data_IF_092908803228
#
_entry.id   IF_092908803228
#
_cell.length_a   1.000
_cell.length_b   1.000
_cell.length_c   1.000
_cell.angle_alpha   90.00
_cell.angle_beta   90.00
_cell.angle_gamma   90.00
#
_symmetry.space_group_name_H-M   'P 1'
#
loop_
_entity.id
_entity.type
_entity.pdbx_description
1 polymer ?
#
# COMPACT_ATOMS: atom_id res chain seq x y z
N UNK A 1 -5.78 12.76 -13.15
CA UNK A 1 -5.52 11.90 -11.89
C UNK A 1 -5.27 12.28 -10.36
N UNK A 2 -5.52 12.24 -8.95
CA UNK A 2 -5.22 12.83 -8.03
C UNK A 2 -4.07 12.06 -7.66
N UNK A 3 -3.08 12.69 -7.12
CA UNK A 3 -2.13 11.98 -6.45
C UNK A 3 -2.40 10.56 -5.34
N UNK A 4 -3.34 11.09 -4.57
CA UNK A 4 -3.95 9.83 -3.60
C UNK A 4 -4.32 8.61 -4.73
N UNK A 5 -5.21 9.10 -5.54
CA UNK A 5 -5.71 7.68 -6.80
C UNK A 5 -4.52 7.24 -7.15
N UNK A 6 -3.41 7.94 -7.82
CA UNK A 6 -2.73 7.73 -8.52
C UNK A 6 -1.39 6.96 -7.63
N UNK A 7 -1.12 7.10 -6.28
CA UNK A 7 -0.68 6.44 -5.53
C UNK A 7 -1.21 5.11 -5.18
N UNK A 8 -2.52 4.87 -4.82
CA UNK A 8 -3.32 3.71 -4.65
C UNK A 8 -2.82 2.52 -5.53
N UNK A 9 -2.91 3.12 -7.35
CA UNK A 9 -3.25 2.21 -7.91
C UNK A 9 -1.81 2.15 -8.57
N UNK A 10 -0.59 2.94 -8.28
CA UNK A 10 0.58 2.22 -8.29
C UNK A 10 0.95 1.15 -7.21
N UNK A 11 0.24 1.36 -6.42
CA UNK A 11 0.54 0.11 -4.94
C UNK A 11 0.02 -1.03 -6.01
N UNK A 12 -0.97 -1.09 -6.41
CA UNK A 12 -2.06 -2.45 -6.55
C UNK A 12 -0.79 -3.09 -7.97
N UNK A 13 -0.55 -2.14 -8.76
CA UNK A 13 0.30 -2.13 -10.01
C UNK A 13 1.66 -2.95 -9.70
N UNK A 14 2.61 -2.50 -8.59
CA UNK A 14 3.77 -3.05 -7.95
C UNK A 14 3.48 -4.20 -7.17
N UNK A 15 2.41 -4.47 -6.32
CA UNK A 15 1.78 -5.52 -5.89
C UNK A 15 1.99 -6.66 -6.20
N UNK A 16 1.17 -6.14 -8.11
CA UNK A 16 1.12 -7.59 -8.79
C UNK A 16 2.20 -8.06 -9.44
N UNK A 17 3.36 -7.03 -10.02
CA UNK A 17 4.08 -6.79 -10.94
C UNK A 17 5.05 -7.89 -10.19
N UNK A 18 5.31 -7.53 -8.53
CA UNK A 18 6.16 -7.75 -7.87
C UNK A 18 7.79 -7.39 -8.34
N UNK A 19 8.38 -6.92 -9.36
CA UNK A 19 9.24 -6.76 -10.26
C UNK A 19 8.84 -5.51 -11.66
N UNK A 20 9.53 -4.39 -11.28
CA UNK A 20 8.86 -3.05 -12.21
C UNK A 20 10.44 -2.39 -11.99
N UNK A 21 10.43 -2.16 -13.50
CA UNK A 21 11.10 -0.84 -13.37
C UNK A 21 10.35 0.87 -13.71
N UNK A 22 11.22 1.80 -13.07
CA UNK A 22 11.07 2.96 -13.38
C UNK A 22 10.27 3.90 -14.02
N UNK A 23 11.07 2.94 -15.84
CA UNK A 23 10.07 3.39 -16.62
C UNK A 23 9.01 2.92 -16.75
N UNK A 24 8.21 1.62 -16.73
CA UNK A 24 7.29 1.17 -16.46
C UNK A 24 6.33 2.41 -15.97
N UNK A 25 6.64 2.32 -14.61
CA UNK A 25 5.81 3.55 -13.63
C UNK A 25 5.24 4.55 -14.44
N UNK A 26 6.73 5.19 -14.93
CA UNK A 26 6.09 6.72 -15.79
C UNK A 26 5.47 5.80 -17.16
N UNK A 27 5.48 5.43 -17.68
CA UNK A 27 4.90 4.70 -19.04
C UNK A 27 3.24 4.67 -18.58
N UNK A 28 3.33 3.72 -17.53
CA UNK A 28 1.70 2.91 -17.14
C UNK A 28 0.90 4.22 -16.51
N UNK A 29 1.30 5.54 -15.79
CA UNK A 29 0.70 6.37 -14.96
C UNK A 29 0.87 7.83 -15.66
N UNK A 30 1.81 7.70 -17.23
CA UNK A 30 2.22 9.12 -17.84
C UNK A 30 2.17 9.71 -16.60
N UNK A 31 2.97 9.87 -15.69
CA UNK A 31 4.07 10.66 -14.95
C UNK A 31 5.93 10.67 -15.76
N UNK A 32 6.21 11.92 -14.96
CA UNK A 32 7.88 12.12 -15.28
C UNK A 32 8.35 11.26 -14.23
N UNK A 33 10.04 11.18 -14.49
CA UNK A 33 11.08 10.39 -13.86
C UNK A 33 10.95 11.01 -12.21
N UNK A 34 11.00 12.15 -12.20
CA UNK A 34 11.04 13.05 -11.24
C UNK A 34 9.65 12.60 -10.34
N UNK A 35 8.77 13.23 -10.83
CA UNK A 35 7.31 12.20 -9.69
C UNK A 35 7.09 10.83 -9.39
N UNK A 36 7.25 9.91 -10.49
CA UNK A 36 7.74 8.68 -10.46
C UNK A 36 8.96 8.59 -9.52
N UNK A 37 9.87 9.00 -8.79
CA UNK A 37 10.73 8.81 -8.00
C UNK A 37 10.51 9.01 -6.82
N UNK A 38 9.27 10.22 -6.84
CA UNK A 38 8.37 10.58 -5.28
C UNK A 38 7.60 9.74 -4.79
N UNK A 39 7.22 9.05 -5.89
CA UNK A 39 5.59 8.53 -5.59
C UNK A 39 6.81 6.91 -5.35
N UNK A 40 7.55 6.46 -5.50
CA UNK A 40 8.21 5.61 -4.76
C UNK A 40 9.26 5.53 -3.02
N UNK A 41 9.43 6.94 -3.27
CA UNK A 41 9.53 7.07 -1.74
C UNK A 41 8.67 7.43 -0.74
N UNK A 42 7.37 8.03 -1.49
CA UNK A 42 5.90 7.36 -0.50
C UNK A 42 5.61 6.26 -0.66
N UNK A 43 5.53 5.44 -1.78
CA UNK A 43 5.21 3.87 -1.12
C UNK A 43 5.84 2.95 -0.01
N UNK A 44 7.20 3.47 -0.24
CA UNK A 44 8.07 3.64 0.88
C UNK A 44 7.77 3.57 2.15
N UNK A 45 7.55 4.95 2.56
CA UNK A 45 6.98 5.49 3.41
C UNK A 45 5.85 5.19 3.87
N UNK A 46 4.40 4.76 2.83
CA UNK A 46 3.58 4.06 3.54
C UNK A 46 4.02 2.67 3.79
N UNK A 47 4.91 1.83 3.54
CA UNK A 47 5.17 0.44 4.54
C UNK A 47 5.16 -0.35 3.50
N UNK A 48 5.34 -0.12 1.62
CA UNK A 48 5.64 -1.16 0.74
C UNK A 48 7.01 -1.16 0.76
N UNK A 49 7.62 -2.45 1.35
CA UNK A 49 9.11 -2.82 1.24
C UNK A 49 9.51 -3.08 -0.28
N UNK A 50 10.37 -2.29 -0.41
CA UNK A 50 11.22 -2.10 -1.60
C UNK A 50 12.51 -2.40 -1.81
N UNK A 51 12.96 -2.79 -2.71
CA UNK A 51 14.57 -3.33 -2.94
C UNK A 51 15.06 -2.98 -4.37
N UNK A 52 15.78 -2.11 -4.76
CA UNK A 52 16.26 -1.90 -5.78
C UNK A 52 17.65 -2.55 -5.84
N UNK A 53 17.46 -3.48 -6.90
CA UNK A 53 18.71 -4.30 -7.64
C UNK A 53 19.46 -3.13 -8.63
N UNK A 54 20.48 -2.91 -8.20
CA UNK A 54 21.80 -2.59 -8.78
C UNK A 54 22.30 -3.09 -9.75
N UNK A 55 22.11 -3.62 -11.10
CA UNK A 55 23.03 -4.66 -12.19
C UNK A 55 22.51 -3.74 -13.85
N UNK A 56 22.78 -4.61 -14.52
CA UNK A 56 22.55 -4.44 -16.35
C UNK A 56 20.92 -4.35 -16.44
N UNK A 57 20.48 -5.33 -15.51
CA UNK A 57 18.34 -5.00 -15.72
C UNK A 57 17.98 -4.81 -14.58
N UNK A 58 18.59 -3.74 -13.68
CA UNK A 58 18.41 -3.03 -12.57
C UNK A 58 16.61 -3.00 -12.97
N UNK A 59 16.20 -2.41 -11.49
CA UNK A 59 14.71 -2.63 -11.00
C UNK A 59 14.59 -2.47 -9.64
N UNK A 60 13.13 -2.07 -9.34
CA UNK A 60 12.51 -2.36 -7.92
C UNK A 60 11.83 -3.72 -8.05
N UNK A 61 12.14 -4.05 -6.75
CA UNK A 61 11.45 -5.40 -6.59
C UNK A 61 10.81 -5.63 -5.16
N UNK A 62 9.29 -5.76 -5.02
CA UNK A 62 8.51 -5.61 -3.76
C UNK A 62 9.39 -6.91 -3.07
N UNK A 63 9.59 -6.75 -1.67
CA UNK A 63 10.30 -7.94 -1.10
C UNK A 63 8.53 -8.68 -0.60
N UNK A 64 8.58 -9.98 -0.70
CA UNK A 64 7.58 -11.13 -0.48
C UNK A 64 7.78 -11.09 0.98
N UNK A 65 6.54 -11.09 1.43
CA UNK A 65 6.31 -11.94 3.01
C UNK A 65 6.95 -11.61 3.98
N UNK A 66 7.42 -9.57 3.68
CA UNK A 66 7.81 -8.93 4.93
C UNK A 66 7.05 -8.62 5.76
N UNK A 67 6.60 -9.01 6.85
CA UNK A 67 6.28 -8.08 7.75
C UNK A 67 6.79 -7.05 8.65
N UNK A 68 5.22 -6.08 8.53
CA UNK A 68 5.87 -4.64 9.06
C UNK A 68 6.29 -4.40 10.30
N UNK A 69 6.89 -3.46 10.59
CA UNK A 69 7.35 -3.61 12.06
C UNK A 69 6.33 -3.16 12.99
N UNK A 70 6.19 -4.24 14.06
CA UNK A 70 5.00 -3.73 14.67
C UNK A 70 5.06 -2.27 15.01
N UNK A 71 3.28 -1.47 15.08
CA UNK A 71 3.10 -0.53 15.22
C UNK A 71 2.18 -0.21 16.08
N UNK A 72 2.45 0.92 16.72
CA UNK A 72 1.57 0.85 18.53
C UNK A 72 0.70 1.84 18.12
N UNK A 73 -0.46 1.82 18.55
CA UNK A 73 -1.80 2.32 18.34
C UNK A 73 -2.43 2.54 19.81
N UNK A 74 -2.58 3.63 19.70
CA UNK A 74 -3.80 3.58 21.11
C UNK A 74 -5.04 3.59 21.16
N UNK A 75 -5.63 3.03 21.55
CA UNK A 75 -7.39 2.58 22.25
C UNK A 75 -7.94 3.72 20.25
N UNK A 76 -7.61 5.06 20.84
CA UNK A 76 -8.76 5.80 20.24
C UNK A 76 -8.65 5.38 18.76
N UNK A 77 -6.91 5.62 18.26
CA UNK A 77 -6.71 5.10 16.99
C UNK A 77 -7.20 3.69 16.55
N UNK A 78 -7.11 2.75 17.40
CA UNK A 78 -7.57 1.19 16.78
C UNK A 78 -9.55 1.37 16.45
N UNK A 79 -9.88 2.50 17.59
CA UNK A 79 -11.54 2.62 17.16
C UNK A 79 -11.51 3.66 15.49
N UNK A 80 -10.74 4.37 15.24
CA UNK A 80 -11.05 5.42 14.33
C UNK A 80 -10.99 4.14 12.90
N UNK A 81 -10.06 3.69 12.92
CA UNK A 81 -9.29 2.92 12.13
C UNK A 81 -10.91 2.11 11.86
N UNK A 82 -11.47 1.09 13.16
CA UNK A 82 -12.78 0.18 13.23
C UNK A 82 -13.48 0.62 12.21
N UNK A 83 -13.75 2.29 12.56
CA UNK A 83 -15.11 2.98 12.23
C UNK A 83 -15.11 3.16 10.63
N UNK A 84 -13.96 3.25 10.49
CA UNK A 84 -13.24 3.55 8.86
C UNK A 84 -13.71 2.15 8.08
N UNK A 85 -13.07 1.24 8.52
CA UNK A 85 -13.45 0.44 7.71
C UNK A 85 -14.86 0.10 7.81
N UNK A 86 -15.74 -0.24 8.51
CA UNK A 86 -16.99 -0.35 8.42
C UNK A 86 -17.89 0.41 7.68
N UNK A 87 -17.69 1.75 7.47
CA UNK A 87 -17.81 3.10 6.46
C UNK A 87 -17.29 2.75 5.30
N UNK A 88 -16.37 2.27 4.69
CA UNK A 88 -15.79 1.88 3.94
C UNK A 88 -16.85 0.34 3.11
N UNK A 89 -17.13 -0.75 3.75
CA UNK A 89 -17.92 -1.95 3.51
C UNK A 89 -18.97 -1.59 3.06
N UNK A 90 -19.90 -0.53 3.53
CA UNK A 90 -21.12 -0.14 3.39
C UNK A 90 -21.71 1.12 2.08
N UNK A 91 -20.22 1.47 1.44
CA UNK A 91 -20.15 2.43 0.82
C UNK A 91 -19.37 1.84 -1.35
N UNK A 92 -18.95 1.05 -0.89
CA UNK A 92 -18.17 0.57 -1.77
C UNK A 92 -18.28 -0.85 -2.21
N UNK A 93 -18.04 -1.25 -3.45
CA UNK A 93 -17.89 -2.47 -4.19
C UNK A 93 -16.62 -2.67 -4.21
N UNK A 94 -15.65 -2.45 -3.57
CA UNK A 94 -14.02 -1.74 -3.44
C UNK A 94 -13.49 -3.71 -3.57
N UNK A 95 -12.58 -3.90 -4.58
CA UNK A 95 -11.80 -4.77 -4.47
C UNK A 95 -11.34 -5.36 -3.07
N UNK A 96 -11.80 -4.20 -1.93
CA UNK A 96 -10.76 -5.17 -0.82
C UNK A 96 -12.41 -5.25 0.46
N UNK A 97 -13.41 -5.71 -0.53
CA UNK A 97 -14.40 -5.90 0.77
C UNK A 97 -14.36 -7.37 1.74
N UNK A 98 -13.67 -7.63 1.55
CA UNK A 98 -13.34 -8.97 2.21
C UNK A 98 -12.22 -8.81 2.97
N UNK A 99 -11.53 -8.05 2.58
CA UNK A 99 -9.94 -7.54 3.11
C UNK A 99 -10.18 -6.82 4.78
N UNK A 100 -11.34 -5.76 4.32
CA UNK A 100 -11.82 -5.28 5.51
C UNK A 100 -12.48 -5.73 6.60
N UNK A 101 -12.93 -6.73 6.42
CA UNK A 101 -13.57 -7.95 7.34
C UNK A 101 -12.34 -8.55 8.24
N UNK A 102 -11.43 -9.00 7.30
CA UNK A 102 -10.47 -9.42 8.07
C UNK A 102 -9.60 -8.78 8.87
N UNK A 103 -9.60 -7.12 8.34
CA UNK A 103 -8.98 -6.23 9.25
C UNK A 103 -9.80 -5.75 10.53
N UNK A 104 -10.92 -5.94 10.15
CA UNK A 104 -11.67 -5.25 11.60
C UNK A 104 -11.75 -6.64 12.84
N UNK A 105 -11.91 -7.94 12.03
CA UNK A 105 -11.71 -8.87 13.19
C UNK A 105 -10.40 -8.74 13.75
N UNK A 106 -9.43 -9.12 12.98
CA UNK A 106 -7.94 -8.59 13.93
C UNK A 106 -7.57 -7.62 14.42
N UNK A 107 -8.33 -6.21 14.50
CA UNK A 107 -8.78 -5.33 15.44
C UNK A 107 -9.22 -6.02 16.61
N UNK A 108 -10.16 -6.43 16.59
CA UNK A 108 -11.33 -6.93 17.73
C UNK A 108 -10.40 -7.95 18.27
N UNK A 109 -9.49 -8.51 18.25
CA UNK A 109 -9.22 -9.31 18.88
C UNK A 109 -7.44 -8.64 19.75
N UNK A 110 -7.29 -7.35 18.62
CA UNK A 110 -6.10 -6.55 19.79
C UNK A 110 -6.21 -5.82 21.60
N UNK A 111 -7.94 -5.91 21.49
CA UNK A 111 -8.43 -5.20 22.65
C UNK A 111 -8.30 -5.46 23.12
N UNK A 112 -7.54 -5.36 24.76
CA UNK A 112 -7.58 -6.19 26.10
C UNK A 112 -8.91 -6.27 26.84
N UNK A 113 -9.12 -7.91 26.96
CA UNK A 113 -10.37 -8.12 27.73
C UNK A 113 -10.40 -7.35 28.86
#
# INVERSE_FOLDING_TARGET
MKKTERIQQEMFYINEKKVFHLKELMETFAISKSTALRDIQELEALGVPLYVENGRYGGYQVLQNTLLPPIYFSEKEVFAIFYSLQLLKLLTDSPFGATYGQLQEKLLHTFPK
#
